data_IF_037464396751
#
_entry.id   IF_037464396751
#
_cell.length_a   1.000
_cell.length_b   1.000
_cell.length_c   1.000
_cell.angle_alpha   90.00
_cell.angle_beta   90.00
_cell.angle_gamma   90.00
#
_symmetry.space_group_name_H-M   'P 1'
#
loop_
_entity.id
_entity.type
_entity.pdbx_description
1 polymer ?
#
# COMPACT_ATOMS: atom_id res chain seq x y z
N UNK A 1 -20.13 -8.09 1.42
CA UNK A 1 -19.53 -9.06 0.34
C UNK A 1 -17.94 -8.34 -0.14
N UNK A 2 -17.66 -7.25 0.41
CA UNK A 2 -16.12 -6.45 0.56
C UNK A 2 -14.99 -7.40 1.30
N UNK A 3 -15.47 -7.59 2.68
CA UNK A 3 -15.09 -8.50 3.45
C UNK A 3 -14.77 -9.79 3.13
N UNK A 4 -15.99 -10.09 2.38
CA UNK A 4 -15.73 -11.83 1.52
C UNK A 4 -14.54 -12.03 0.34
N UNK A 5 -14.74 -11.07 -0.15
CA UNK A 5 -13.56 -10.73 -1.39
C UNK A 5 -12.13 -10.89 -0.83
N UNK A 6 -12.26 -9.93 0.39
CA UNK A 6 -10.75 -9.52 1.16
C UNK A 6 -10.72 -11.46 1.73
N UNK A 7 -11.37 -11.60 2.35
CA UNK A 7 -11.17 -12.80 2.78
C UNK A 7 -10.50 -13.90 1.91
N UNK A 8 -11.61 -13.88 0.69
CA UNK A 8 -10.56 -14.99 -0.53
C UNK A 8 -9.47 -14.49 -0.97
N UNK A 9 -9.02 -13.16 -1.23
CA UNK A 9 -7.67 -12.88 -1.90
C UNK A 9 -6.81 -13.07 -0.92
N UNK A 10 -7.18 -12.80 0.36
CA UNK A 10 -5.86 -13.21 1.42
C UNK A 10 -5.93 -14.59 1.92
N UNK A 11 -6.78 -15.49 1.07
CA UNK A 11 -6.75 -17.13 1.61
C UNK A 11 -5.27 -17.64 1.09
N UNK A 12 -4.45 -18.12 2.49
CA UNK A 12 -2.85 -18.93 2.02
C UNK A 12 -3.18 -19.45 0.92
N UNK A 13 -3.53 -20.62 1.10
CA UNK A 13 -2.85 -21.67 -0.58
C UNK A 13 -2.89 -20.74 -1.54
N UNK A 14 -3.45 -19.49 -1.83
CA UNK A 14 -3.29 -19.11 -3.58
C UNK A 14 -2.32 -17.84 -3.01
N UNK A 15 -1.94 -17.73 -2.33
CA UNK A 15 -0.61 -16.61 -2.24
C UNK A 15 0.86 -17.56 -2.41
N UNK A 16 1.39 -16.06 -3.66
CA UNK A 16 2.52 -16.86 -4.22
C UNK A 16 3.44 -17.63 -3.30
N UNK A 17 3.92 -16.70 -2.28
CA UNK A 17 4.99 -17.48 -1.44
C UNK A 17 4.26 -18.50 -0.87
N UNK A 18 3.12 -19.58 -0.85
CA UNK A 18 2.55 -20.26 -0.48
C UNK A 18 2.87 -21.45 -1.62
N UNK A 19 2.41 -21.05 -2.66
CA UNK A 19 2.36 -21.87 -3.71
C UNK A 19 3.72 -22.53 -4.14
N UNK A 20 4.70 -21.21 -4.29
CA UNK A 20 6.20 -21.34 -4.39
C UNK A 20 7.07 -22.42 -3.62
N UNK A 21 6.62 -22.06 -2.17
CA UNK A 21 7.21 -23.18 -0.97
C UNK A 21 6.09 -24.67 -1.49
N UNK A 22 5.24 -25.11 -1.97
CA UNK A 22 4.30 -26.09 -2.17
C UNK A 22 4.89 -26.83 -3.28
N UNK A 23 6.13 -26.50 -4.32
CA UNK A 23 6.23 -26.99 -5.16
C UNK A 23 6.96 -26.23 -6.57
N UNK A 24 7.21 -26.72 -7.85
CA UNK A 24 8.06 -26.23 -9.06
C UNK A 24 6.08 -25.57 -9.78
N UNK A 25 7.14 -24.43 -10.23
CA UNK A 25 5.79 -23.69 -11.55
C UNK A 25 5.80 -25.13 -12.27
N UNK A 26 4.61 -24.73 -12.42
CA UNK A 26 3.68 -25.41 -13.42
C UNK A 26 4.03 -24.87 -15.28
N UNK A 27 4.05 -24.00 -15.19
CA UNK A 27 4.37 -23.26 -16.69
C UNK A 27 4.88 -21.45 -16.34
N UNK A 28 5.65 -21.28 -17.22
CA UNK A 28 5.61 -19.36 -16.88
C UNK A 28 5.05 -18.73 -18.13
N UNK A 29 3.54 -17.60 -17.62
CA UNK A 29 2.78 -16.87 -18.46
C UNK A 29 3.74 -15.83 -19.11
N UNK A 30 4.08 -15.16 -20.59
CA UNK A 30 4.60 -14.13 -20.92
C UNK A 30 4.04 -12.83 -20.48
N UNK A 31 5.10 -12.19 -19.74
CA UNK A 31 5.21 -10.98 -19.46
C UNK A 31 4.53 -10.81 -17.69
N UNK A 32 3.32 -12.12 -17.97
CA UNK A 32 2.85 -11.96 -16.05
C UNK A 32 3.49 -12.75 -14.70
N UNK A 33 4.23 -14.11 -15.42
CA UNK A 33 5.20 -14.69 -14.57
C UNK A 33 5.31 -16.11 -14.35
N UNK A 34 5.58 -16.85 -13.25
CA UNK A 34 4.87 -18.48 -13.40
C UNK A 34 4.05 -18.45 -12.76
N UNK A 35 2.90 -19.96 -13.24
CA UNK A 35 1.87 -19.96 -12.36
C UNK A 35 2.14 -21.67 -11.70
N UNK A 36 1.68 -21.66 -10.53
CA UNK A 36 1.67 -23.01 -9.69
C UNK A 36 0.57 -23.38 -9.90
N UNK A 37 -0.73 -23.16 -9.92
CA UNK A 37 -1.85 -23.43 -10.01
C UNK A 37 -2.18 -23.24 -10.78
N UNK A 38 -3.94 -23.89 -11.45
CA UNK A 38 -5.14 -23.63 -12.41
C UNK A 38 -6.53 -23.20 -11.51
N UNK A 39 -6.90 -22.40 -11.69
CA UNK A 39 -8.54 -21.97 -11.82
C UNK A 39 -9.24 -22.23 -12.55
N UNK A 40 -10.23 -22.95 -12.53
CA UNK A 40 -10.90 -23.69 -13.38
C UNK A 40 -10.48 -23.88 -14.57
N UNK A 41 -8.98 -24.88 -14.45
CA UNK A 41 -8.70 -25.10 -15.93
C UNK A 41 -7.85 -23.48 -16.83
N UNK A 42 -7.86 -22.34 -15.91
CA UNK A 42 -7.32 -21.46 -16.50
C UNK A 42 -5.53 -21.25 -15.51
N UNK A 43 -4.55 -21.07 -16.32
CA UNK A 43 -3.54 -20.70 -15.33
C UNK A 43 -3.48 -19.22 -14.46
N UNK A 44 -3.51 -19.93 -13.45
CA UNK A 44 -3.32 -18.98 -12.19
C UNK A 44 -2.03 -18.49 -12.00
N UNK A 45 -1.67 -16.99 -11.78
CA UNK A 45 -0.67 -15.94 -11.57
C UNK A 45 -0.97 -15.76 -10.32
N UNK A 46 -0.13 -16.33 -9.11
CA UNK A 46 -0.85 -15.56 -7.82
C UNK A 46 -0.01 -14.48 -7.63
N UNK A 47 -0.24 -13.71 -6.51
CA UNK A 47 0.18 -12.79 -6.17
C UNK A 47 0.16 -12.59 -4.94
N UNK A 48 1.31 -11.86 -3.49
CA UNK A 48 1.13 -11.71 -2.37
C UNK A 48 0.03 -11.14 -1.98
N UNK A 49 -1.10 -10.98 -2.24
CA UNK A 49 -2.45 -10.23 -1.33
C UNK A 49 -2.90 -9.65 -0.31
N UNK A 50 -1.75 -10.51 0.74
CA UNK A 50 -1.64 -10.11 2.21
C UNK A 50 -0.69 -8.76 2.79
N UNK A 51 -0.11 -8.42 1.65
CA UNK A 51 1.25 -7.89 1.76
C UNK A 51 0.54 -5.91 0.82
N UNK A 52 -0.20 -5.97 0.26
CA UNK A 52 -0.75 -5.31 -0.54
C UNK A 52 -2.30 -4.77 -0.23
N UNK A 53 -2.91 -3.80 -0.06
CA UNK A 53 -4.45 -3.27 0.03
C UNK A 53 -4.67 -3.37 -1.40
N UNK A 54 -3.91 -2.50 -2.42
CA UNK A 54 -4.18 -2.19 -3.74
C UNK A 54 -5.77 -3.12 -4.45
N UNK A 55 -4.85 -4.64 -4.86
CA UNK A 55 -5.85 -5.50 -5.22
C UNK A 55 -7.14 -5.92 -4.90
N UNK A 56 -6.97 -5.60 -3.27
CA UNK A 56 -8.66 -5.82 -2.63
C UNK A 56 -9.51 -4.19 -2.93
N UNK A 57 -9.02 -2.94 -3.02
CA UNK A 57 -9.72 -1.96 -3.41
C UNK A 57 -10.20 -2.20 -4.62
N UNK A 58 -9.59 -2.50 -5.48
CA UNK A 58 -9.93 -2.18 -6.96
C UNK A 58 -10.84 -3.58 -6.98
N UNK A 59 -10.62 -4.94 -6.89
CA UNK A 59 -11.91 -5.51 -6.68
C UNK A 59 -12.88 -5.46 -5.72
N UNK A 60 -13.11 -4.27 -4.88
CA UNK A 60 -14.23 -4.43 -4.35
C UNK A 60 -14.69 -2.94 -4.92
N UNK A 61 -14.34 -2.09 -5.53
CA UNK A 61 -14.62 -1.21 -6.71
C UNK A 61 -15.71 -2.01 -8.17
N UNK A 62 -14.76 -2.86 -8.22
CA UNK A 62 -15.28 -3.97 -9.65
C UNK A 62 -16.62 -4.44 -9.26
N UNK A 63 -16.63 -4.81 -7.50
CA UNK A 63 -18.12 -5.28 -7.36
C UNK A 63 -18.82 -4.57 -7.29
N UNK A 64 -18.41 -3.57 -6.58
CA UNK A 64 -19.47 -2.08 -6.45
C UNK A 64 -20.11 -2.16 -8.04
N UNK A 65 -19.54 -1.86 -8.81
CA UNK A 65 -19.83 -2.14 -10.09
C UNK A 65 -20.90 -2.91 -10.53
N UNK A 66 -20.51 -4.18 -10.78
CA UNK A 66 -21.15 -5.33 -11.21
C UNK A 66 -22.71 -5.25 -10.11
N UNK A 67 -22.49 -5.29 -9.03
CA UNK A 67 -23.78 -5.30 -7.97
C UNK A 67 -24.53 -4.12 -8.24
N UNK A 68 -24.12 -3.45 -9.11
CA UNK A 68 -25.00 -1.96 -9.42
C UNK A 68 -25.69 -2.45 -10.72
N UNK A 69 -25.17 -2.83 -11.52
CA UNK A 69 -25.57 -3.49 -12.76
C UNK A 69 -26.29 -4.71 -12.29
N UNK A 70 -25.77 -5.68 -11.17
CA UNK A 70 -26.71 -6.80 -10.91
C UNK A 70 -28.20 -6.17 -10.43
N UNK A 71 -27.89 -5.61 -9.64
CA UNK A 71 -29.31 -4.87 -9.13
C UNK A 71 -30.56 -4.06 -10.46
N UNK A 72 -29.80 -4.01 -11.29
CA UNK A 72 -30.36 -3.12 -12.85
C UNK A 72 -31.56 -4.07 -13.30
N UNK A 73 -31.35 -5.60 -13.57
CA UNK A 73 -31.18 -6.59 -14.05
C UNK A 73 -32.36 -7.94 -13.48
N UNK A 74 -31.72 -8.00 -12.28
CA UNK A 74 -32.64 -9.34 -11.20
C UNK A 74 -34.18 -8.46 -10.26
N UNK A 75 -34.43 -9.23 -10.29
CA UNK A 75 -36.35 -8.77 -10.23
C UNK A 75 -36.04 -8.47 -8.43
N UNK A 76 -36.67 -7.41 -7.92
CA UNK A 76 -36.50 -7.17 -6.59
C UNK A 76 -36.68 -8.03 -5.69
N UNK A 77 -37.78 -8.99 -5.74
CA UNK A 77 -38.11 -10.34 -5.03
C UNK A 77 -37.19 -10.89 -4.43
N UNK A 78 -36.28 -11.39 -5.44
CA UNK A 78 -35.04 -11.93 -5.06
C UNK A 78 -33.74 -11.56 -4.94
N UNK A 79 -33.56 -10.13 -5.27
CA UNK A 79 -32.35 -9.65 -5.27
C UNK A 79 -32.04 -9.84 -3.87
N UNK A 80 -32.32 -9.90 -3.04
CA UNK A 80 -31.53 -10.19 -1.38
C UNK A 80 -30.16 -11.46 -1.68
N UNK A 81 -30.29 -12.57 -2.47
CA UNK A 81 -30.28 -13.57 -2.47
C UNK A 81 -28.97 -13.48 -3.79
N UNK A 82 -29.98 -12.63 -5.07
CA UNK A 82 -29.14 -13.48 -6.28
C UNK A 82 -28.18 -12.61 -6.77
N UNK A 83 -28.10 -11.23 -6.16
CA UNK A 83 -27.46 -9.73 -6.56
C UNK A 83 -25.94 -9.91 -5.20
N UNK A 84 -25.29 -10.54 -4.08
CA UNK A 84 -24.68 -11.14 -3.18
C UNK A 84 -23.65 -12.26 -4.73
N UNK A 85 -24.42 -12.87 -4.76
CA UNK A 85 -24.46 -14.32 -5.47
C UNK A 85 -23.72 -14.19 -6.92
N UNK A 86 -24.32 -13.12 -7.90
CA UNK A 86 -23.35 -13.05 -9.12
C UNK A 86 -22.47 -11.85 -8.98
N UNK A 87 -22.65 -11.07 -7.77
CA UNK A 87 -21.03 -10.64 -7.47
C UNK A 87 -19.97 -11.20 -7.15
N UNK A 88 -20.13 -12.31 -6.06
CA UNK A 88 -19.04 -13.22 -5.42
C UNK A 88 -19.00 -13.98 -7.25
N UNK A 89 -19.56 -14.56 -7.77
CA UNK A 89 -19.54 -15.55 -8.89
C UNK A 89 -18.48 -14.68 -9.69
N UNK A 90 -18.88 -13.08 -9.93
CA UNK A 90 -17.97 -12.56 -11.18
C UNK A 90 -16.83 -12.02 -10.96
N UNK A 91 -16.64 -11.13 -9.19
CA UNK A 91 -15.43 -10.69 -9.15
C UNK A 91 -14.25 -11.22 -8.10
N UNK A 92 -14.60 -12.91 -7.69
CA UNK A 92 -13.78 -13.49 -7.07
C UNK A 92 -13.18 -13.89 -9.12
N UNK A 93 -13.06 -14.59 -10.01
CA UNK A 93 -12.42 -14.88 -10.77
C UNK A 93 -11.95 -13.61 -11.25
N UNK A 94 -12.61 -12.52 -11.80
CA UNK A 94 -11.92 -10.86 -12.30
C UNK A 94 -10.76 -10.43 -11.07
N UNK A 95 -10.96 -11.09 -9.79
CA UNK A 95 -10.06 -10.69 -9.03
C UNK A 95 -8.85 -11.26 -8.86
N UNK A 96 -8.71 -12.73 -9.19
CA UNK A 96 -8.01 -13.64 -8.91
C UNK A 96 -7.33 -13.47 -10.37
N UNK A 97 -8.03 -13.63 -11.61
CA UNK A 97 -7.34 -13.90 -12.63
C UNK A 97 -6.87 -12.68 -13.54
N UNK A 98 -7.20 -11.56 -13.69
CA UNK A 98 -7.02 -10.38 -13.73
C UNK A 98 -6.40 -9.35 -13.07
N UNK A 99 -7.47 -8.70 -11.92
CA UNK A 99 -7.08 -7.40 -11.77
C UNK A 99 -5.55 -8.26 -10.58
N UNK A 100 -5.43 -9.40 -10.20
CA UNK A 100 -4.47 -9.55 -9.27
C UNK A 100 -3.28 -9.40 -9.49
N UNK A 101 -3.12 -10.53 -10.85
CA UNK A 101 -1.85 -9.95 -11.88
C UNK A 101 -1.52 -8.84 -12.20
N UNK A 102 -2.18 -7.73 -12.28
CA UNK A 102 -2.30 -6.43 -13.48
C UNK A 102 -1.40 -5.78 -12.07
N UNK A 103 -2.58 -5.89 -11.28
CA UNK A 103 -1.97 -4.81 -9.41
C UNK A 103 -0.45 -5.45 -9.32
N UNK A 104 -0.13 -7.15 -9.67
CA UNK A 104 0.71 -7.45 -8.81
C UNK A 104 2.33 -6.75 -10.01
N UNK A 105 1.74 -6.91 -11.06
CA UNK A 105 2.86 -6.30 -12.10
C UNK A 105 3.31 -4.76 -11.65
N UNK A 106 2.30 -4.05 -11.49
CA UNK A 106 2.53 -2.82 -11.26
C UNK A 106 3.52 -2.31 -9.89
N UNK A 107 3.10 -2.98 -8.87
CA UNK A 107 3.72 -3.20 -7.50
C UNK A 107 4.95 -3.74 -7.83
N UNK A 108 5.55 -5.20 -8.87
CA UNK A 108 6.56 -5.53 -9.10
C UNK A 108 7.58 -4.16 -10.41
N UNK A 109 6.79 -3.62 -11.24
CA UNK A 109 7.52 -2.35 -12.00
C UNK A 109 8.11 -1.28 -10.53
N UNK A 110 6.59 -1.09 -10.03
CA UNK A 110 7.47 0.20 -8.89
C UNK A 110 8.61 -0.36 -7.86
N UNK A 111 8.91 -1.61 -7.34
CA UNK A 111 10.04 -2.32 -6.60
C UNK A 111 11.20 -2.06 -7.50
N UNK A 112 10.90 -2.67 -8.95
CA UNK A 112 12.39 -2.68 -9.79
C UNK A 112 12.79 -1.48 -9.84
N UNK A 113 12.08 -0.29 -10.07
CA UNK A 113 12.45 1.17 -9.90
C UNK A 113 13.04 1.94 -8.67
N UNK A 114 12.33 1.19 -7.72
CA UNK A 114 13.14 1.99 -6.24
C UNK A 114 14.72 1.17 -5.99
N UNK A 115 14.32 -0.11 -6.16
CA UNK A 115 15.33 -1.27 -6.58
C UNK A 115 16.82 -0.50 -7.43
N UNK A 116 16.63 0.14 -8.76
CA UNK A 116 17.23 0.43 -9.67
C UNK A 116 17.44 1.94 -9.08
N UNK A 117 17.01 3.13 -8.27
CA UNK A 117 17.60 3.97 -7.70
C UNK A 117 18.74 3.63 -6.45
N UNK A 118 17.89 2.80 -5.84
CA UNK A 118 18.63 2.31 -4.32
C UNK A 118 20.08 1.82 -4.91
N UNK A 119 20.48 1.19 -6.38
CA UNK A 119 21.85 0.76 -6.52
C UNK A 119 22.96 2.07 -6.92
N UNK A 120 21.90 3.21 -7.58
CA UNK A 120 22.55 4.55 -7.92
C UNK A 120 23.25 5.21 -7.01
N UNK A 121 21.94 5.35 -5.74
CA UNK A 121 21.95 6.34 -4.58
C UNK A 121 21.47 6.32 -3.45
N UNK A 122 21.85 5.80 -2.53
CA UNK A 122 20.74 5.27 -0.95
C UNK A 122 20.17 6.15 -0.92
N UNK A 123 20.77 7.56 -0.57
CA UNK A 123 20.84 9.31 -0.59
C UNK A 123 19.08 9.72 -1.41
N UNK A 124 19.63 9.55 -2.31
CA UNK A 124 18.67 9.61 -3.67
C UNK A 124 17.35 8.99 -3.15
N UNK A 125 17.30 7.61 -3.13
CA UNK A 125 16.55 6.63 -2.75
C UNK A 125 15.20 7.46 -1.87
N UNK A 126 16.59 7.59 -0.56
CA UNK A 126 15.78 7.86 0.56
C UNK A 126 15.19 9.55 0.30
N UNK A 127 15.43 10.47 -0.21
CA UNK A 127 15.26 11.91 -0.57
C UNK A 127 13.71 11.60 -1.50
N UNK A 128 13.57 10.64 -2.58
CA UNK A 128 12.76 10.13 -3.01
C UNK A 128 11.75 9.60 -2.84
N UNK A 129 11.88 8.61 -1.86
CA UNK A 129 10.92 7.75 -1.01
C UNK A 129 10.38 9.03 -0.19
N UNK A 130 11.08 9.77 0.55
CA UNK A 130 10.06 10.58 1.20
C UNK A 130 8.94 11.72 0.52
N UNK A 131 9.22 11.68 -0.73
CA UNK A 131 8.77 13.09 -1.09
C UNK A 131 7.35 12.11 -1.56
N UNK A 132 7.57 10.68 -2.21
CA UNK A 132 6.72 10.22 -3.04
C UNK A 132 6.18 9.09 -1.52
N UNK A 133 6.50 8.65 -0.61
CA UNK A 133 5.49 8.14 0.28
C UNK A 133 4.08 8.38 0.92
N UNK A 134 3.55 9.71 0.63
CA UNK A 134 2.26 10.18 1.14
C UNK A 134 1.61 9.60 0.09
N UNK A 135 1.97 9.54 -1.17
CA UNK A 135 1.66 9.29 -2.32
C UNK A 135 1.12 8.05 -2.75
N UNK A 136 1.95 7.05 -2.50
CA UNK A 136 1.73 5.58 -2.26
C UNK A 136 1.28 5.14 -1.45
N UNK A 137 0.74 5.84 0.13
CA UNK A 137 0.13 5.55 0.96
C UNK A 137 -1.03 5.49 0.64
N UNK A 138 -1.52 7.09 -0.15
CA UNK A 138 -3.00 7.41 -0.72
C UNK A 138 -2.77 6.37 -1.71
N UNK A 139 -2.35 5.81 -2.55
CA UNK A 139 -2.96 4.38 -3.26
C UNK A 139 -2.78 2.86 -2.83
N UNK A 140 -2.29 3.26 -1.12
CA UNK A 140 -1.38 1.64 -0.87
C UNK A 140 -0.54 1.17 -1.47
N UNK A 141 0.47 1.77 -2.31
CA UNK A 141 1.80 1.12 -3.14
C UNK A 141 2.79 1.30 -2.60
N UNK A 142 2.81 1.59 -0.85
CA UNK A 142 3.81 1.93 -0.20
C UNK A 142 4.31 0.76 0.16
N UNK A 143 3.33 -0.38 0.22
CA UNK A 143 3.88 -2.20 0.17
C UNK A 143 5.06 -2.96 -0.55
N UNK A 144 4.63 -2.13 -2.28
CA UNK A 144 5.91 -2.22 -2.89
C UNK A 144 7.56 -1.77 -2.51
N UNK A 145 7.43 -1.40 -1.55
CA UNK A 145 9.01 -0.63 -1.36
C UNK A 145 9.15 -1.52 0.08
N UNK A 146 8.20 -2.20 0.90
CA UNK A 146 8.34 -3.47 1.65
C UNK A 146 9.77 -4.47 1.28
N UNK A 147 9.44 -5.51 0.34
CA UNK A 147 10.24 -5.96 -0.23
C UNK A 147 11.91 -5.76 -0.44
N UNK A 148 11.83 -4.43 -0.55
CA UNK A 148 13.36 -4.00 -1.03
C UNK A 148 14.00 -3.95 0.28
N UNK A 149 12.97 -3.21 1.22
CA UNK A 149 13.24 -3.13 2.68
C UNK A 149 13.71 -4.70 3.46
N UNK A 150 13.21 -5.64 2.96
CA UNK A 150 13.51 -6.51 3.90
C UNK A 150 14.33 -7.50 3.32
N UNK A 151 14.92 -6.95 1.64
CA UNK A 151 16.42 -7.45 1.42
C UNK A 151 17.61 -7.15 1.78
N UNK A 152 17.21 -5.58 1.92
CA UNK A 152 18.12 -4.91 2.42
C UNK A 152 18.29 -5.44 3.52
N UNK A 153 17.88 -5.76 4.59
CA UNK A 153 17.87 -6.18 5.85
C UNK A 153 18.16 -7.55 5.93
N UNK A 154 17.84 -8.67 5.04
CA UNK A 154 18.18 -9.65 5.02
C UNK A 154 20.13 -10.03 5.05
N UNK A 155 20.34 -8.84 3.51
CA UNK A 155 21.61 -8.88 3.31
C UNK A 155 22.55 -8.11 4.60
N UNK A 156 22.15 -6.86 4.12
CA UNK A 156 23.15 -5.62 5.08
C UNK A 156 22.90 -5.66 6.29
N UNK A 157 21.47 -6.48 7.23
CA UNK A 157 21.76 -5.95 8.51
C UNK A 157 20.49 -5.01 8.80
N UNK A 158 20.47 -4.07 8.17
CA UNK A 158 19.91 -2.26 7.87
C UNK A 158 19.27 -2.11 6.64
N UNK A 159 18.32 -1.48 6.48
CA UNK A 159 17.58 -0.84 5.67
C UNK A 159 17.77 0.79 5.49
N UNK A 160 18.18 1.46 4.66
CA UNK A 160 18.21 3.15 4.50
C UNK A 160 17.07 3.36 3.79
N UNK A 161 16.13 2.93 2.77
CA UNK A 161 14.92 2.91 1.76
C UNK A 161 14.12 3.59 2.62
N UNK A 162 13.69 2.57 3.59
CA UNK A 162 11.99 3.40 4.15
C UNK A 162 12.64 4.16 5.41
N UNK A 163 14.14 4.13 5.81
CA UNK A 163 14.20 5.37 6.81
C UNK A 163 13.88 6.13 6.17
N UNK A 164 13.86 6.69 4.89
CA UNK A 164 13.50 8.49 4.10
C UNK A 164 12.08 8.45 4.64
N UNK A 165 11.41 7.24 4.30
CA UNK A 165 10.12 7.47 5.12
C UNK A 165 9.50 8.21 6.41
N UNK A 166 10.10 8.23 6.98
CA UNK A 166 10.41 8.65 8.63
C UNK A 166 9.55 9.98 8.21
N UNK A 167 11.07 10.32 7.51
CA UNK A 167 10.21 12.06 7.70
C UNK A 167 9.20 12.61 7.31
N UNK A 168 8.49 12.02 6.05
CA UNK A 168 6.74 12.15 5.78
C UNK A 168 6.00 12.13 7.43
N UNK A 169 5.81 11.26 8.24
CA UNK A 169 5.42 11.36 9.10
C UNK A 169 5.30 12.57 10.13
N UNK A 170 6.73 13.26 10.12
CA UNK A 170 6.93 14.36 11.02
C UNK A 170 6.33 15.85 10.26
N UNK A 171 6.69 15.85 8.79
CA UNK A 171 6.25 16.40 7.65
C UNK A 171 4.58 16.66 8.02
N UNK A 172 3.82 15.36 7.73
CA UNK A 172 2.11 15.42 7.71
C UNK A 172 1.86 16.04 8.93
N UNK A 173 2.87 15.47 10.09
CA UNK A 173 2.38 16.04 11.39
C UNK A 173 2.41 17.11 11.87
N UNK A 174 3.48 18.12 11.20
CA UNK A 174 3.65 19.53 11.21
C UNK A 174 2.72 20.69 10.29
N UNK A 175 2.16 19.40 9.28
CA UNK A 175 1.49 20.58 8.29
C UNK A 175 0.37 20.10 8.99
N UNK A 176 -0.46 18.96 9.81
CA UNK A 176 -1.59 18.93 10.22
C UNK A 176 -1.89 19.96 11.32
N UNK A 177 -0.76 20.00 12.46
CA UNK A 177 -0.65 20.65 13.25
C UNK A 177 -0.76 22.13 13.24
N UNK A 178 -0.05 22.88 11.98
CA UNK A 178 0.16 24.07 11.77
C UNK A 178 -1.74 24.32 11.13
N UNK A 179 -2.48 23.50 10.85
CA UNK A 179 -3.79 23.16 10.61
C UNK A 179 -4.58 23.74 11.72
N UNK A 180 -4.13 22.71 12.67
CA UNK A 180 -4.77 23.06 14.28
C UNK A 180 -4.75 24.06 14.77
N UNK A 181 -3.62 25.11 14.45
CA UNK A 181 -3.29 26.54 15.09
C UNK A 181 -4.36 27.59 14.37
N UNK A 182 -4.70 27.32 13.29
CA UNK A 182 -5.45 28.17 12.40
C UNK A 182 -7.06 27.65 12.11
N UNK A 183 -7.55 26.55 12.66
CA UNK A 183 -8.81 25.99 12.64
C UNK A 183 -9.51 26.59 13.83
N UNK A 184 -10.50 27.26 13.55
CA UNK A 184 -11.62 27.98 14.67
C UNK A 184 -12.58 27.15 14.91
N UNK A 185 -13.07 26.42 13.67
CA UNK A 185 -14.34 26.02 14.29
C UNK A 185 -13.85 24.51 15.34
N UNK A 186 -14.43 24.50 16.27
CA UNK A 186 -13.72 23.49 17.99
C UNK A 186 -14.15 22.18 17.21
N UNK A 187 -15.00 21.47 16.43
CA UNK A 187 -14.90 19.64 16.37
C UNK A 187 -13.73 19.99 15.34
N UNK A 188 -13.75 20.16 14.18
CA UNK A 188 -12.35 20.68 12.87
C UNK A 188 -11.42 20.80 13.87
N UNK A 189 -11.17 21.75 14.80
CA UNK A 189 -9.95 22.32 15.80
C UNK A 189 -9.94 20.16 16.34
N UNK A 190 -10.44 19.86 16.95
CA UNK A 190 -10.35 18.50 17.84
C UNK A 190 -10.10 17.10 16.87
N UNK A 191 -10.41 17.09 16.12
CA UNK A 191 -10.02 16.64 14.97
C UNK A 191 -8.66 16.42 14.40
N UNK A 192 -7.91 17.91 13.84
CA UNK A 192 -6.72 17.98 13.67
C UNK A 192 -5.55 17.74 14.90
N UNK A 193 -6.37 18.06 16.06
CA UNK A 193 -5.36 17.82 17.68
C UNK A 193 -5.31 16.48 17.81
N UNK A 194 -6.37 15.27 17.40
CA UNK A 194 -6.44 13.64 17.26
C UNK A 194 -5.65 13.29 16.27
N UNK A 195 -5.25 14.03 15.07
CA UNK A 195 -4.42 13.77 13.99
C UNK A 195 -3.31 14.26 13.89
N UNK A 196 -2.77 15.08 14.14
CA UNK A 196 -1.47 15.22 15.20
C UNK A 196 -1.22 14.42 15.49
N UNK A 197 -1.48 14.04 17.22
CA UNK A 197 -1.03 12.98 18.16
C UNK A 197 -1.06 11.34 16.99
N UNK A 198 -2.00 11.22 16.53
CA UNK A 198 -1.97 10.10 15.84
C UNK A 198 -0.50 10.00 14.98
N UNK A 199 -0.01 10.90 14.06
CA UNK A 199 0.97 11.23 13.24
C UNK A 199 2.00 11.29 13.74
N UNK A 200 2.46 11.68 15.20
CA UNK A 200 3.35 11.48 15.86
C UNK A 200 3.21 10.19 16.19
N UNK A 201 2.79 9.40 16.52
CA UNK A 201 3.13 7.98 16.80
C UNK A 201 2.64 7.25 15.24
N UNK A 202 3.30 7.30 14.08
CA UNK A 202 3.27 7.20 12.89
C UNK A 202 2.35 6.78 12.61
N UNK A 203 0.72 7.30 12.79
CA UNK A 203 -0.23 6.54 11.87
C UNK A 203 -0.83 8.08 11.61
N UNK A 204 -0.54 8.12 9.98
CA UNK A 204 -0.41 9.33 9.67
C UNK A 204 -1.60 9.65 8.29
N UNK A 205 -2.39 8.51 8.39
CA UNK A 205 -3.52 8.46 7.54
C UNK A 205 -4.73 9.66 8.10
N UNK A 206 -5.27 9.56 9.10
CA UNK A 206 -6.20 11.09 9.40
C UNK A 206 -5.43 12.27 9.35
N UNK A 207 -4.14 12.43 9.78
CA UNK A 207 -3.84 13.48 9.00
C UNK A 207 -4.04 13.74 7.39
N UNK A 208 -3.37 12.77 6.72
CA UNK A 208 -3.43 12.63 5.26
C UNK A 208 -4.78 12.89 4.36
N UNK A 209 -5.86 12.30 4.99
CA UNK A 209 -7.14 11.86 4.09
C UNK A 209 -8.23 13.14 5.21
N UNK A 210 -7.75 13.53 6.10
CA UNK A 210 -8.82 14.52 6.97
C UNK A 210 -8.18 15.80 6.73
N UNK A 211 -6.77 16.15 6.81
CA UNK A 211 -6.90 17.32 6.40
C UNK A 211 -5.99 17.72 5.38
N UNK A 212 -4.54 17.38 5.12
CA UNK A 212 -3.69 17.52 4.17
C UNK A 212 -4.15 17.32 2.66
N UNK A 213 -4.75 16.85 2.35
CA UNK A 213 -4.86 15.56 1.09
C UNK A 213 -6.02 16.84 0.00
N UNK A 214 -7.80 17.37 1.39
CA UNK A 214 -8.38 17.75 1.26
C UNK A 214 -8.17 19.64 0.93
N UNK A 215 -7.09 20.08 1.52
CA UNK A 215 -6.79 21.23 1.81
C UNK A 215 -5.99 21.62 0.50
N UNK A 216 -5.56 20.76 -0.30
CA UNK A 216 -4.45 20.64 -1.01
C UNK A 216 -2.82 21.05 -0.90
N UNK A 217 -2.85 22.21 -0.38
CA UNK A 217 -1.77 23.21 0.15
C UNK A 217 -0.67 22.72 1.29
N UNK A 218 -1.39 22.50 2.15
CA UNK A 218 -0.48 21.20 3.22
C UNK A 218 0.27 20.13 2.96
N UNK A 219 -1.20 19.80 2.06
CA UNK A 219 -0.32 18.28 1.18
C UNK A 219 1.20 18.18 0.51
N UNK A 220 1.15 19.34 -0.48
CA UNK A 220 2.18 19.65 -1.15
C UNK A 220 3.65 20.13 -0.06
N UNK A 221 3.38 21.15 0.93
CA UNK A 221 4.31 21.31 1.68
C UNK A 221 4.96 20.41 2.46
N UNK A 222 3.60 19.48 2.66
CA UNK A 222 4.53 17.95 3.50
C UNK A 222 5.31 17.34 2.54
N UNK A 223 4.42 16.90 1.31
CA UNK A 223 5.75 16.03 0.63
C UNK A 223 6.99 16.81 0.32
N UNK A 224 6.88 18.36 0.09
CA UNK A 224 8.53 19.14 0.28
C UNK A 224 9.24 18.50 1.91
N UNK A 225 8.62 18.98 2.42
CA UNK A 225 8.90 18.33 4.01
C UNK A 225 10.20 17.22 3.98
N UNK A 226 8.72 16.25 3.47
CA UNK A 226 9.45 14.94 3.39
C UNK A 226 10.54 14.92 2.50
N UNK A 227 10.65 15.16 1.91
CA UNK A 227 11.63 14.64 0.61
C UNK A 227 13.09 15.51 1.34
N UNK A 228 12.75 16.42 1.86
CA UNK A 228 14.22 17.56 2.49
C UNK A 228 14.61 16.56 3.20
N UNK A 229 13.34 15.68 4.36
CA UNK A 229 13.68 14.93 5.83
C UNK A 229 14.66 13.89 5.25
N UNK A 230 14.01 12.96 4.14
CA UNK A 230 14.50 12.02 3.48
C UNK A 230 15.70 12.53 3.12
N UNK A 231 16.12 13.35 2.42
CA UNK A 231 17.36 13.19 2.16
C UNK A 231 18.72 13.98 3.14
N UNK A 232 17.97 14.39 4.36
CA UNK A 232 18.85 14.84 5.12
C UNK A 232 19.39 13.40 5.97
N UNK A 233 18.07 12.24 6.15
CA UNK A 233 17.72 11.12 6.83
C UNK A 233 19.27 10.32 5.91
N UNK A 234 19.27 10.44 4.87
CA UNK A 234 19.62 9.35 4.14
C UNK A 234 21.57 10.27 3.88
N UNK A 235 21.76 11.22 4.13
CA UNK A 235 22.73 11.96 3.94
C UNK A 235 23.54 11.81 5.51
N UNK A 236 23.00 11.26 6.66
CA UNK A 236 23.44 10.93 7.94
C UNK A 236 23.51 9.65 7.87
N UNK A 237 23.14 8.85 6.97
CA UNK A 237 23.48 7.64 7.00
C UNK A 237 22.43 6.69 8.02
N UNK A 238 20.85 7.45 8.40
CA UNK A 238 20.13 6.75 9.22
C UNK A 238 19.89 5.78 8.80
N UNK A 239 19.92 4.13 9.39
CA UNK A 239 19.11 3.40 9.36
C UNK A 239 18.69 2.49 10.37
N UNK A 240 17.65 1.83 9.60
CA UNK A 240 16.49 1.07 10.40
C UNK A 240 16.74 -0.22 10.48
N UNK A 241 16.60 -0.89 11.64
CA UNK A 241 16.82 -2.23 12.00
C UNK A 241 16.01 -3.35 12.00
N UNK A 242 14.19 -3.06 11.91
CA UNK A 242 13.52 -3.47 12.25
C UNK A 242 12.68 -3.22 11.75
N UNK A 243 11.45 -3.95 11.07
CA UNK A 243 9.92 -3.83 10.09
C UNK A 243 9.35 -3.81 11.19
N UNK A 244 9.01 -4.36 12.64
CA UNK A 244 7.98 -4.76 13.03
C UNK A 244 7.55 -3.72 14.18
N UNK A 245 8.49 -2.40 14.56
CA UNK A 245 7.71 -1.00 14.82
C UNK A 245 8.36 0.16 13.73
N UNK A 246 6.89 0.46 14.28
CA UNK A 246 6.87 2.60 13.20
C UNK A 246 7.59 3.01 14.55
N UNK A 247 7.79 3.28 15.38
CA UNK A 247 8.46 4.15 16.61
C UNK A 247 9.62 3.61 16.97
N UNK A 248 9.66 2.43 17.23
CA UNK A 248 11.23 1.75 18.29
C UNK A 248 12.61 1.77 17.26
N UNK A 249 12.20 1.46 15.80
CA UNK A 249 13.30 0.26 14.96
C UNK A 249 14.04 2.03 14.48
N UNK A 250 13.73 2.43 14.36
CA UNK A 250 14.68 3.80 13.99
C UNK A 250 15.85 4.10 15.11
N UNK A 251 17.06 3.57 15.07
CA UNK A 251 18.19 3.66 15.86
C UNK A 251 18.73 4.66 14.77
N UNK A 252 19.46 5.74 15.37
CA UNK A 252 20.86 6.57 14.94
C UNK A 252 22.05 5.76 15.15
N UNK A 253 22.41 5.80 13.87
CA UNK A 253 23.73 4.95 14.17
C UNK A 253 24.79 6.31 14.10
N UNK A 254 24.84 6.94 15.26
CA UNK A 254 26.32 8.25 15.55
C UNK A 254 27.77 7.15 15.31
#
# INVERSE_FOLDING_TARGET
>A
IGILLGAVMCYPSIQKSTLEAAGEALGTLPMIGDYYTNFIGIPFVAGNYTSSVVPILVVTAFAGFVQKTAKKYIPEAIQNFFVPFTVLIISIPAGLLVIGPVVSLITDFLSQIFTSLYSFSAVLTAAVVGILWQVLVIFGLHWAVIPISLMNMASLGYDTVIAGSFGCAFATTAATFAMFLKIRNKKRKALAASASISGICGVTEPAIYGFALPEKTPFLFSLIGSGIGGAILGIFGVKKYSVRNRTAGYAVAL
#
